data_IF_889472839219
#
_entry.id   IF_889472839219
#
_cell.length_a   1.000
_cell.length_b   1.000
_cell.length_c   1.000
_cell.angle_alpha   90.00
_cell.angle_beta   90.00
_cell.angle_gamma   90.00
#
_symmetry.space_group_name_H-M   'P 1'
#
loop_
_entity.id
_entity.type
_entity.pdbx_description
1 polymer ?
#
# COMPACT_ATOMS: atom_id res chain seq x y z
N UNK A 1 -9.05 -20.06 -3.86
CA UNK A 1 -8.11 -18.92 -4.65
C UNK A 1 -8.30 -17.54 -3.36
N UNK A 2 -7.50 -16.96 -3.16
CA UNK A 2 -7.37 -15.82 -1.93
C UNK A 2 -8.05 -14.40 -3.53
N UNK A 3 -8.77 -13.01 -2.65
CA UNK A 3 -8.48 -12.04 -3.46
C UNK A 3 -7.12 -11.38 -3.77
N UNK A 4 -6.70 -11.14 -4.63
CA UNK A 4 -5.42 -10.47 -4.84
C UNK A 4 -5.49 -8.78 -5.24
N UNK A 5 -5.14 -8.18 -4.34
CA UNK A 5 -4.83 -6.58 -4.86
C UNK A 5 -3.34 -6.20 -5.11
N UNK A 6 -3.48 -5.71 -6.36
CA UNK A 6 -2.33 -4.77 -7.00
C UNK A 6 -2.70 -3.34 -6.80
N UNK A 7 -1.56 -2.94 -5.60
CA UNK A 7 -1.26 -1.40 -5.22
C UNK A 7 0.04 -0.94 -5.57
N UNK A 8 -0.37 -0.05 -6.08
CA UNK A 8 0.85 0.87 -6.82
C UNK A 8 0.61 2.43 -6.62
N UNK A 9 2.17 3.14 -6.12
CA UNK A 9 2.06 4.22 -6.05
C UNK A 9 3.35 4.32 -7.63
N UNK A 10 2.64 5.96 -7.83
CA UNK A 10 4.01 6.16 -8.94
C UNK A 10 4.77 6.64 -8.66
N UNK A 11 5.21 7.09 -8.06
CA UNK A 11 7.12 7.29 -6.96
C UNK A 11 8.09 6.23 -7.16
N UNK A 12 7.51 4.94 -7.12
CA UNK A 12 8.06 3.55 -7.40
C UNK A 12 8.77 4.22 -8.43
N UNK A 13 8.44 4.21 -9.96
CA UNK A 13 8.57 4.58 -11.30
C UNK A 13 9.44 5.57 -11.28
N UNK A 14 10.11 6.14 -10.46
CA UNK A 14 11.34 7.30 -10.78
C UNK A 14 12.46 6.58 -10.89
N UNK A 15 13.42 7.78 -11.06
CA UNK A 15 14.54 7.46 -11.33
C UNK A 15 15.61 7.36 -9.64
N UNK A 16 15.20 8.34 -8.65
CA UNK A 16 15.15 8.04 -7.35
C UNK A 16 13.72 8.88 -6.42
N UNK A 17 14.26 8.37 -5.13
CA UNK A 17 12.96 8.44 -4.57
C UNK A 17 13.39 10.29 -4.56
N UNK A 18 12.19 10.60 -4.11
CA UNK A 18 11.84 12.39 -3.81
C UNK A 18 11.79 12.61 -2.61
N UNK A 19 12.27 14.17 -2.44
CA UNK A 19 12.19 14.41 -0.92
C UNK A 19 10.93 14.94 -0.80
N UNK A 20 10.07 15.23 0.46
CA UNK A 20 8.46 15.08 0.70
C UNK A 20 8.56 16.49 0.15
N UNK A 21 7.65 16.73 -0.22
CA UNK A 21 7.16 18.20 -1.26
C UNK A 21 5.66 18.94 0.03
N UNK A 22 6.07 20.18 0.01
CA UNK A 22 4.72 20.69 1.07
C UNK A 22 3.54 20.37 0.32
N UNK A 23 2.59 20.45 1.36
CA UNK A 23 1.36 20.09 0.32
C UNK A 23 1.03 21.39 -0.38
N UNK A 24 0.14 20.90 -1.35
CA UNK A 24 -0.76 21.33 -2.43
C UNK A 24 0.83 21.41 -3.52
N UNK A 25 1.91 21.40 -3.21
CA UNK A 25 3.53 21.17 -4.43
C UNK A 25 3.79 19.53 -4.79
N UNK A 26 4.26 19.50 -5.43
CA UNK A 26 5.34 18.40 -6.09
C UNK A 26 6.55 19.10 -6.18
N UNK A 27 7.58 17.88 -5.84
CA UNK A 27 8.75 17.64 -6.25
C UNK A 27 9.32 17.81 -7.54
N UNK A 28 10.70 18.57 -7.30
CA UNK A 28 11.33 19.21 -8.69
C UNK A 28 11.70 17.74 -9.36
N UNK A 29 11.96 18.02 -10.85
CA UNK A 29 12.33 16.66 -11.77
C UNK A 29 13.64 16.11 -11.57
N UNK A 30 14.60 16.89 -10.96
CA UNK A 30 15.96 16.33 -11.18
C UNK A 30 16.48 15.65 -10.69
N UNK A 31 17.03 14.69 -11.08
CA UNK A 31 17.66 13.29 -10.19
C UNK A 31 15.93 11.98 -9.88
N UNK A 32 15.00 12.35 -10.19
CA UNK A 32 13.92 11.80 -9.84
C UNK A 32 13.04 11.65 -11.51
N UNK A 33 13.66 11.44 -12.29
CA UNK A 33 12.63 11.55 -14.30
C UNK A 33 12.18 10.19 -13.83
N UNK A 34 10.44 10.29 -14.35
CA UNK A 34 10.17 9.27 -14.31
C UNK A 34 10.59 8.01 -15.65
N UNK A 35 10.28 6.72 -15.40
CA UNK A 35 11.04 5.74 -16.22
C UNK A 35 10.03 5.99 -17.71
N UNK A 36 10.41 5.52 -18.58
CA UNK A 36 10.04 5.72 -20.00
C UNK A 36 8.56 4.72 -20.17
N UNK A 37 7.41 5.04 -20.58
CA UNK A 37 6.81 3.90 -20.52
C UNK A 37 7.01 2.74 -20.94
N UNK A 38 7.62 2.58 -21.54
CA UNK A 38 8.02 1.24 -22.45
C UNK A 38 8.66 0.53 -21.03
N UNK A 39 9.17 0.87 -20.37
CA UNK A 39 9.77 0.53 -19.66
C UNK A 39 8.58 -0.02 -18.21
N UNK A 40 7.83 1.02 -17.98
CA UNK A 40 6.99 0.59 -16.96
C UNK A 40 6.19 -0.61 -18.11
N UNK A 41 5.30 -0.66 -19.21
CA UNK A 41 4.70 -1.80 -19.47
C UNK A 41 5.63 -3.29 -19.36
N UNK A 42 6.97 -3.36 -19.48
CA UNK A 42 7.47 -4.71 -19.30
C UNK A 42 7.31 -5.22 -17.70
N UNK A 43 7.21 -4.08 -16.95
CA UNK A 43 7.19 -4.49 -15.27
C UNK A 43 5.69 -4.56 -15.28
N UNK A 44 4.55 -4.38 -15.94
CA UNK A 44 3.60 -4.28 -15.21
C UNK A 44 3.02 -5.80 -16.22
N UNK A 45 3.62 -6.32 -17.54
CA UNK A 45 3.05 -7.04 -18.06
C UNK A 45 4.53 -8.42 -17.62
N UNK A 46 5.48 -7.94 -17.16
CA UNK A 46 6.73 -9.59 -17.09
C UNK A 46 6.52 -10.06 -15.79
N UNK A 47 6.90 -8.50 -14.53
CA UNK A 47 7.12 -8.38 -12.94
C UNK A 47 5.40 -9.23 -12.66
N UNK A 48 4.17 -8.18 -13.00
CA UNK A 48 3.09 -8.36 -12.42
C UNK A 48 1.98 -8.94 -13.27
N UNK A 49 2.58 -9.87 -14.51
CA UNK A 49 1.96 -10.40 -15.44
C UNK A 49 0.01 -9.47 -15.66
N UNK A 50 0.24 -8.21 -16.11
CA UNK A 50 -0.80 -7.94 -16.40
C UNK A 50 -0.98 -7.53 -17.98
N UNK A 51 -2.34 -7.77 -18.59
CA UNK A 51 -2.53 -7.66 -19.98
C UNK A 51 -3.07 -6.72 -20.82
N UNK A 52 -2.96 -6.42 -21.68
CA UNK A 52 -4.01 -5.37 -21.87
C UNK A 52 -5.18 -5.84 -22.95
N UNK A 53 -5.46 -6.84 -23.36
CA UNK A 53 -6.28 -7.55 -23.75
C UNK A 53 -7.07 -8.29 -22.75
N UNK A 54 -6.76 -7.99 -21.04
CA UNK A 54 -7.59 -8.50 -19.95
C UNK A 54 -7.35 -7.45 -19.10
N UNK A 55 -8.15 -6.16 -19.21
CA UNK A 55 -7.24 -5.45 -18.49
C UNK A 55 -8.69 -5.49 -17.23
N UNK A 56 -8.01 -5.32 -15.79
CA UNK A 56 -8.54 -5.67 -14.47
C UNK A 56 -9.39 -4.48 -13.61
N UNK A 57 -10.38 -4.67 -13.33
CA UNK A 57 -10.91 -3.62 -12.39
C UNK A 57 -9.82 -2.49 -11.65
N UNK A 58 -10.18 -1.53 -11.91
CA UNK A 58 -8.94 -0.60 -11.01
C UNK A 58 -9.33 1.05 -11.21
N UNK A 59 -8.44 1.63 -9.97
CA UNK A 59 -9.17 3.15 -10.27
C UNK A 59 -7.59 3.58 -9.73
N UNK A 60 -7.60 5.08 -10.15
CA UNK A 60 -6.67 5.37 -10.30
C UNK A 60 -7.17 7.12 -9.35
N UNK A 61 -6.12 7.55 -8.06
CA UNK A 61 -6.75 8.30 -6.87
C UNK A 61 -5.40 9.39 -6.75
N UNK A 62 -5.55 10.64 -6.36
CA UNK A 62 -4.29 11.81 -5.99
C UNK A 62 -3.92 10.98 -4.97
N UNK A 63 -4.41 10.62 -3.75
CA UNK A 63 -3.67 9.96 -2.29
C UNK A 63 -3.53 8.90 -2.18
N UNK A 64 -2.25 8.15 -1.70
CA UNK A 64 -2.29 6.62 -1.86
C UNK A 64 -3.31 6.12 -0.71
N UNK A 65 -3.46 6.89 0.24
CA UNK A 65 -5.06 6.68 1.55
C UNK A 65 -5.40 6.18 1.16
N UNK A 66 -6.09 6.81 -0.35
CA UNK A 66 -7.78 6.77 -0.79
C UNK A 66 -7.65 5.44 -0.92
N UNK A 67 -6.78 4.20 -1.28
CA UNK A 67 -6.69 2.91 -1.37
C UNK A 67 -7.30 2.06 -0.33
N UNK A 68 -7.87 2.71 0.68
CA UNK A 68 -8.65 2.51 1.55
C UNK A 68 -10.01 2.55 1.51
N UNK A 69 -10.35 3.32 0.79
CA UNK A 69 -11.91 4.48 0.64
C UNK A 69 -12.70 3.31 -0.55
N UNK A 70 -11.37 2.90 -1.45
CA UNK A 70 -11.54 2.02 -2.76
C UNK A 70 -11.60 0.32 -2.47
N UNK A 71 -11.38 0.26 -1.42
CA UNK A 71 -11.21 -1.43 -0.41
C UNK A 71 -12.07 -1.84 0.17
N UNK A 72 -12.53 -0.50 0.93
CA UNK A 72 -13.91 -0.56 1.77
C UNK A 72 -15.13 -0.31 0.64
N UNK A 73 -15.10 0.04 -0.18
CA UNK A 73 -16.39 0.10 -1.32
C UNK A 73 -16.77 -1.28 -2.00
N UNK A 74 -15.73 -1.73 -2.21
CA UNK A 74 -15.12 -3.03 -2.83
C UNK A 74 -15.90 -4.26 -2.18
N UNK A 75 -15.55 -3.97 -0.75
CA UNK A 75 -15.78 -4.95 0.87
C UNK A 75 -17.65 -4.79 0.58
N UNK A 76 -17.66 -4.08 0.93
CA UNK A 76 -19.68 -3.43 0.66
C UNK A 76 -19.99 -4.16 -0.29
N UNK A 77 -19.92 -3.77 -1.75
CA UNK A 77 -20.18 -4.33 -3.06
C UNK A 77 -20.30 -5.92 -3.18
N UNK A 78 -19.55 -6.30 -2.36
CA UNK A 78 -19.18 -7.62 -2.24
C UNK A 78 -18.64 -8.36 -3.19
N UNK A 79 -17.36 -7.40 -3.79
CA UNK A 79 -16.61 -7.93 -4.93
C UNK A 79 -14.94 -8.32 -4.72
N UNK A 80 -14.88 -8.26 -3.14
CA UNK A 80 -13.58 -8.47 -2.32
C UNK A 80 -14.15 -8.95 -1.01
N UNK A 81 -13.48 -9.67 -0.87
CA UNK A 81 -13.42 -10.68 1.01
C UNK A 81 -12.12 -10.39 1.52
N UNK A 82 -12.53 -9.88 3.07
CA UNK A 82 -11.71 -9.90 3.95
C UNK A 82 -11.82 -11.31 4.17
N UNK A 83 -10.22 -11.63 4.61
CA UNK A 83 -8.44 -11.01 4.14
C UNK A 83 -8.79 -11.04 2.73
N UNK A 84 -7.25 -10.25 2.23
CA UNK A 84 -6.96 -10.44 1.00
C UNK A 84 -5.74 -10.89 1.10
N UNK A 85 -4.63 -10.73 0.04
CA UNK A 85 -3.62 -10.68 -0.16
C UNK A 85 -3.40 -9.26 -0.91
N UNK A 86 -2.45 -8.65 -0.50
CA UNK A 86 -1.82 -7.02 -1.58
C UNK A 86 -0.35 -7.44 -2.00
N UNK A 87 -0.18 -6.90 -2.78
CA UNK A 87 1.47 -6.81 -3.72
C UNK A 87 0.87 -5.16 -3.78
N UNK A 88 1.86 -4.40 -2.64
CA UNK A 88 2.11 -2.78 -2.84
C UNK A 88 3.56 -2.87 -3.48
N UNK A 89 3.55 -1.99 -4.23
CA UNK A 89 4.26 -1.67 -5.50
C UNK A 89 4.39 -0.38 -5.14
N UNK A 90 5.70 0.09 -4.42
CA UNK A 90 5.98 1.62 -3.87
C UNK A 90 7.30 2.06 -3.53
N UNK A 91 7.88 3.17 -3.61
CA UNK A 91 9.25 3.68 -3.23
C UNK A 91 9.43 3.19 -1.95
N UNK A 92 8.13 3.44 -0.52
CA UNK A 92 8.15 3.65 0.65
C UNK A 92 6.99 2.23 1.11
N UNK A 93 6.90 2.18 1.93
CA UNK A 93 6.31 0.89 2.46
C UNK A 93 4.93 1.07 3.31
N UNK A 94 4.57 2.50 3.91
CA UNK A 94 3.60 3.23 4.02
C UNK A 94 2.55 2.44 5.49
N UNK A 95 3.43 1.98 5.94
CA UNK A 95 3.10 1.06 7.32
C UNK A 95 3.79 1.88 8.52
N UNK A 96 4.12 3.03 8.35
CA UNK A 96 3.73 4.49 9.28
C UNK A 96 5.23 4.97 9.93
N UNK A 97 5.72 5.49 8.60
CA UNK A 97 7.66 6.42 9.15
C UNK A 97 7.17 7.75 9.38
N UNK A 98 7.47 8.44 10.43
CA UNK A 98 6.93 9.59 10.26
C UNK A 98 6.43 9.63 11.72
N UNK A 99 5.25 11.22 11.62
CA UNK A 99 4.27 11.04 12.68
C UNK A 99 3.04 11.42 12.06
N UNK A 100 1.98 10.36 11.90
CA UNK A 100 1.87 10.06 13.59
C UNK A 100 2.20 8.52 14.10
N UNK A 101 3.11 8.30 12.93
CA UNK A 101 3.54 6.72 12.96
C UNK A 101 3.37 5.34 13.70
N UNK A 102 3.74 4.51 13.85
CA UNK A 102 2.70 2.87 14.17
C UNK A 102 2.55 2.94 15.32
N UNK A 103 2.60 4.01 16.42
CA UNK A 103 1.84 4.18 18.00
C UNK A 103 0.54 4.45 17.66
N UNK A 104 0.12 5.51 17.27
CA UNK A 104 -1.38 5.41 17.27
C UNK A 104 -2.02 4.33 16.38
N UNK A 105 -1.54 3.60 15.44
CA UNK A 105 -2.45 2.11 15.41
C UNK A 105 -2.60 1.34 16.78
N UNK A 106 -1.29 1.49 17.08
CA UNK A 106 -0.61 0.06 17.92
C UNK A 106 -1.45 0.47 18.99
N UNK A 107 -1.67 1.69 19.76
CA UNK A 107 -2.55 2.05 20.93
C UNK A 107 -3.71 2.69 20.66
N UNK A 108 -4.46 3.48 19.27
CA UNK A 108 -5.24 3.74 19.45
C UNK A 108 -6.59 3.11 18.63
N UNK A 109 -5.66 2.27 18.16
CA UNK A 109 -6.76 1.36 16.88
C UNK A 109 -6.87 0.13 17.46
N UNK A 110 -5.70 -0.63 17.62
CA UNK A 110 -5.93 -1.89 18.07
C UNK A 110 -6.60 -2.38 19.56
N UNK A 111 -6.73 -1.81 20.10
CA UNK A 111 -7.83 -1.78 21.30
C UNK A 111 -9.27 -1.68 21.36
N UNK A 112 -9.46 -1.46 20.25
CA UNK A 112 -11.21 -0.94 19.43
C UNK A 112 -11.36 -2.50 18.73
N UNK A 113 -12.89 -2.86 18.91
CA UNK A 113 -13.52 -4.01 18.34
C UNK A 113 -12.79 -4.41 17.11
N UNK A 114 -12.77 -5.45 17.13
CA UNK A 114 -11.83 -5.22 15.28
C UNK A 114 -12.45 -4.85 14.11
N UNK A 115 -14.19 -5.25 14.48
CA UNK A 115 -15.40 -4.93 13.76
C UNK A 115 -15.79 -3.56 14.00
N UNK A 116 -15.34 -2.99 14.60
CA UNK A 116 -15.49 -1.13 14.48
C UNK A 116 -14.47 -0.46 15.02
N UNK A 117 -12.96 -1.51 13.80
CA UNK A 117 -11.71 -0.43 13.55
C UNK A 117 -11.95 0.22 12.30
N UNK A 118 -12.70 0.15 11.04
CA UNK A 118 -12.76 0.86 9.81
C UNK A 118 -13.46 1.93 9.67
N UNK A 119 -12.41 2.94 10.34
CA UNK A 119 -13.48 4.35 10.16
C UNK A 119 -12.31 5.42 9.62
N UNK A 120 -11.95 4.87 8.41
CA UNK A 120 -10.46 6.37 8.08
C UNK A 120 -11.09 7.33 8.08
N UNK A 121 -12.38 7.59 7.68
CA UNK A 121 -12.39 9.27 8.20
C UNK A 121 -12.53 9.74 9.24
N UNK A 122 -12.58 9.21 10.32
CA UNK A 122 -12.32 9.38 11.78
C UNK A 122 -11.01 9.71 11.87
N UNK A 123 -9.83 8.72 11.44
CA UNK A 123 -8.82 8.78 11.94
C UNK A 123 -8.01 9.76 10.89
N UNK A 124 -8.40 10.05 9.82
CA UNK A 124 -7.97 11.19 9.12
C UNK A 124 -8.48 13.23 9.85
N UNK A 125 -9.52 12.83 10.11
CA UNK A 125 -9.94 13.83 11.14
C UNK A 125 -9.32 14.13 11.94
N UNK A 126 -8.63 12.96 12.62
CA UNK A 126 -7.99 13.39 13.72
C UNK A 126 -6.63 13.09 13.99
N UNK A 127 -6.08 13.13 12.03
CA UNK A 127 -4.67 13.53 11.76
C UNK A 127 -3.75 12.20 12.22
N UNK A 128 -4.72 10.96 12.29
CA UNK A 128 -3.85 9.40 12.99
C UNK A 128 -3.18 9.05 11.38
N UNK A 129 -4.76 9.32 10.45
CA UNK A 129 -4.15 8.62 9.32
C UNK A 129 -3.73 9.23 7.80
N UNK A 130 -2.76 8.99 7.31
CA UNK A 130 -2.54 9.39 5.96
C UNK A 130 -1.57 8.71 5.14
N UNK A 131 -1.16 8.81 4.04
CA UNK A 131 -0.35 8.42 2.94
C UNK A 131 0.52 7.48 3.74
N UNK A 132 1.23 7.78 4.32
CA UNK A 132 2.41 6.91 5.28
C UNK A 132 2.12 5.95 5.91
N UNK A 133 0.99 6.01 6.08
CA UNK A 133 0.41 4.79 7.22
C UNK A 133 -0.43 3.76 6.96
N UNK A 134 -1.48 4.48 5.65
CA UNK A 134 -2.69 3.33 5.27
C UNK A 134 -2.44 2.11 5.52
N UNK A 135 -1.77 1.47 5.07
CA UNK A 135 -1.18 0.25 5.41
C UNK A 135 -1.23 -0.46 6.58
N UNK A 136 -0.35 0.35 7.22
CA UNK A 136 -1.18 -0.37 8.67
C UNK A 136 -2.05 -0.17 9.43
N UNK A 137 -3.17 0.66 8.82
CA UNK A 137 -4.45 0.68 8.86
C UNK A 137 -5.56 -0.22 8.77
N UNK A 138 -4.91 -0.55 7.60
CA UNK A 138 -5.62 -1.70 6.76
C UNK A 138 -5.14 -3.38 7.09
N UNK A 139 -3.91 -3.24 7.83
CA UNK A 139 -3.40 -4.49 8.99
C UNK A 139 -4.37 -4.46 10.33
N UNK A 140 -4.23 -3.43 10.40
CA UNK A 140 -5.32 -3.17 11.61
C UNK A 140 -7.17 -3.40 11.24
N UNK A 141 -7.18 -3.10 10.45
CA UNK A 141 -8.80 -3.72 9.83
C UNK A 141 -8.93 -5.01 9.92
N UNK A 142 -7.74 -5.83 10.03
CA UNK A 142 -7.46 -7.22 9.12
C UNK A 142 -8.12 -7.28 8.10
N UNK A 143 -7.91 -6.91 6.89
CA UNK A 143 -8.11 -6.89 5.73
C UNK A 143 -6.78 -7.47 5.18
N UNK A 144 -6.05 -7.49 5.60
CA UNK A 144 -4.74 -8.26 4.80
C UNK A 144 -4.19 -9.52 4.95
N UNK A 145 -4.74 -10.50 4.73
CA UNK A 145 -4.08 -12.17 4.79
C UNK A 145 -2.60 -12.10 4.47
N UNK A 146 -1.72 -11.39 3.11
CA UNK A 146 -0.08 -11.55 3.13
C UNK A 146 -0.10 -10.51 2.22
N UNK A 147 1.14 -9.99 2.66
CA UNK A 147 1.39 -8.75 1.96
C UNK A 147 2.85 -8.74 1.40
N UNK A 148 3.41 -8.81 0.40
CA UNK A 148 4.10 -8.32 -0.51
C UNK A 148 4.46 -6.60 -0.54
N UNK A 149 5.75 -6.14 -0.02
CA UNK A 149 6.56 -4.86 -0.35
C UNK A 149 7.31 -4.80 -1.83
N UNK A 150 7.05 -4.52 -2.37
CA UNK A 150 7.84 -4.60 -3.75
C UNK A 150 8.34 -2.59 -4.12
N UNK A 151 9.78 -2.83 -4.01
CA UNK A 151 10.51 -1.45 -3.39
C UNK A 151 11.54 -1.47 -4.85
N UNK A 152 11.95 0.13 -5.30
CA UNK A 152 12.80 0.38 -6.41
C UNK A 152 14.23 0.22 -5.14
N UNK A 153 15.44 -0.16 -5.97
CA UNK A 153 16.54 -0.08 -5.30
C UNK A 153 17.01 1.36 -4.62
N UNK A 154 16.31 2.19 -5.36
CA UNK A 154 16.58 3.53 -5.18
C UNK A 154 15.56 3.80 -3.58
N UNK A 155 15.24 3.26 -3.08
CA UNK A 155 14.07 3.31 -2.03
C UNK A 155 14.65 3.30 -0.62
N UNK A 156 14.65 4.14 0.23
CA UNK A 156 14.95 3.99 1.99
C UNK A 156 14.74 3.47 2.18
N UNK A 157 14.94 2.25 3.22
CA UNK A 157 14.53 1.25 4.69
C UNK A 157 13.72 2.18 5.42
N UNK A 158 12.50 1.38 5.53
CA UNK A 158 11.00 2.33 6.37
C UNK A 158 10.50 1.66 6.90
N UNK A 159 10.71 0.34 6.92
CA UNK A 159 9.80 -1.27 8.00
C UNK A 159 9.77 -1.03 9.40
N UNK A 160 8.87 -0.13 9.59
CA UNK A 160 8.89 -0.40 11.50
C UNK A 160 8.97 -1.44 11.90
N UNK A 161 9.83 -1.64 12.94
CA UNK A 161 10.38 -2.65 13.60
C UNK A 161 8.94 -3.55 14.54
N UNK A 162 8.48 -2.56 14.87
CA UNK A 162 7.88 -2.84 16.08
C UNK A 162 6.39 -3.41 15.57
N UNK A 163 6.30 -3.51 14.33
CA UNK A 163 4.93 -4.42 13.87
C UNK A 163 5.12 -6.05 12.97
N UNK A 164 6.66 -6.33 13.28
CA UNK A 164 6.92 -7.08 13.32
C UNK A 164 7.07 -8.44 14.38
N UNK A 165 7.33 -9.56 13.97
CA UNK A 165 7.13 -10.52 14.45
C UNK A 165 8.69 -10.60 14.96
N UNK A 166 8.84 -10.57 16.78
CA UNK A 166 10.28 -10.62 17.08
C UNK A 166 11.08 -12.11 16.52
N UNK A 167 12.27 -11.20 16.26
CA UNK A 167 13.24 -12.33 15.53
C UNK A 167 12.79 -12.89 13.87
N UNK A 168 11.76 -12.62 13.56
CA UNK A 168 10.66 -12.98 11.92
C UNK A 168 10.64 -11.64 11.21
N UNK A 169 11.41 -11.37 10.61
CA UNK A 169 11.29 -10.11 9.20
C UNK A 169 10.18 -10.43 7.99
N UNK A 170 9.94 -12.06 8.21
CA UNK A 170 9.15 -12.19 6.86
C UNK A 170 7.85 -12.69 7.60
N UNK A 171 7.57 -11.53 8.87
CA UNK A 171 6.17 -12.05 9.27
C UNK A 171 5.51 -11.01 10.38
N UNK A 172 4.47 -9.96 9.95
CA UNK A 172 3.85 -8.87 10.53
C UNK A 172 3.16 -9.41 11.68
N UNK A 173 2.80 -9.14 13.32
CA UNK A 173 1.80 -9.18 13.83
C UNK A 173 1.93 -7.86 14.92
N UNK A 174 1.09 -7.46 14.57
CA UNK A 174 0.79 -6.14 15.28
C UNK A 174 0.49 -6.26 16.64
N UNK A 175 0.88 -5.71 17.14
CA UNK A 175 0.91 -5.63 18.82
C UNK A 175 1.57 -4.69 20.02
N UNK A 176 1.00 -4.60 20.96
CA UNK A 176 1.34 -3.62 21.70
C UNK A 176 0.53 -4.21 23.19
N UNK A 177 1.54 -2.48 24.57
CA UNK A 177 0.32 -3.24 25.90
C UNK A 177 -0.59 -3.13 25.69
N UNK A 178 -1.46 -1.39 25.25
CA UNK A 178 -2.61 -1.19 25.43
C UNK A 178 -3.60 -2.51 24.33
N UNK A 179 -3.28 -3.08 23.62
CA UNK A 179 -3.49 -4.19 22.66
C UNK A 179 -3.45 -5.69 23.25
N UNK A 180 -2.67 -5.73 24.23
CA UNK A 180 -2.86 -7.05 25.06
C UNK A 180 -3.72 -6.71 26.13
N UNK A 181 -4.66 -5.91 26.84
CA UNK A 181 -5.79 -4.92 27.50
C UNK A 181 -7.11 -5.87 27.50
N UNK A 182 -7.02 -5.58 25.44
CA UNK A 182 -7.89 -6.04 24.98
C UNK A 182 -8.26 -7.41 24.27
N UNK A 183 -7.35 -8.13 24.29
CA UNK A 183 -6.80 -9.60 24.14
C UNK A 183 -8.52 -10.55 23.85
N UNK A 184 -9.16 -10.58 25.39
CA UNK A 184 -10.67 -11.03 26.14
C UNK A 184 -11.20 -10.63 24.89
N UNK A 185 -11.39 -9.20 23.75
CA UNK A 185 -12.31 -9.05 23.37
C UNK A 185 -12.11 -9.13 21.84
N UNK A 186 -10.60 -9.38 21.23
CA UNK A 186 -10.30 -9.20 19.96
C UNK A 186 -9.09 -10.74 19.44
N UNK A 187 -9.23 -10.93 20.45
CA UNK A 187 -8.12 -12.21 20.65
C UNK A 187 -6.60 -11.65 19.95
N UNK A 188 -6.00 -12.56 19.61
CA UNK A 188 -4.80 -12.44 19.02
C UNK A 188 -4.54 -11.69 17.30
N UNK A 189 -4.07 -10.96 17.71
CA UNK A 189 -3.74 -10.43 15.96
C UNK A 189 -3.43 -11.54 15.28
N UNK A 190 -3.50 -11.26 14.35
CA UNK A 190 -3.29 -12.43 12.82
C UNK A 190 -1.41 -12.54 12.77
N UNK A 191 -1.04 -13.67 12.39
CA UNK A 191 0.39 -13.33 11.75
C UNK A 191 0.26 -13.09 10.21
N UNK A 192 0.55 -12.35 9.57
CA UNK A 192 0.94 -11.67 7.81
C UNK A 192 1.81 -12.18 7.52
N UNK A 193 1.86 -13.46 6.73
CA UNK A 193 2.83 -13.25 5.70
C UNK A 193 3.38 -12.36 4.60
N UNK A 194 4.73 -11.77 5.12
CA UNK A 194 5.52 -10.49 4.90
C UNK A 194 6.91 -10.67 3.79
N UNK A 195 6.78 -10.34 3.02
CA UNK A 195 7.78 -10.16 1.95
C UNK A 195 8.07 -9.01 1.39
N UNK A 196 9.25 -8.61 1.60
CA UNK A 196 10.20 -7.60 1.18
C UNK A 196 11.33 -7.59 0.10
N UNK A 197 11.10 -7.03 -1.10
CA UNK A 197 11.68 -7.26 -2.31
C UNK A 197 12.22 -5.97 -2.47
N UNK A 198 13.60 -5.96 -1.83
CA UNK A 198 14.45 -4.66 -2.19
C UNK A 198 14.79 -4.03 -3.51
N UNK A 199 14.94 -4.86 -4.53
CA UNK A 199 14.87 -5.27 -6.24
C UNK A 199 13.86 -5.31 -6.24
N UNK A 200 13.27 -5.05 -6.98
CA UNK A 200 11.59 -5.41 -7.86
C UNK A 200 12.37 -6.32 -8.77
N UNK A 201 13.99 -6.50 -9.41
CA UNK A 201 13.80 -7.70 -10.58
C UNK A 201 13.82 -9.14 -9.56
N UNK A 202 14.14 -9.25 -8.35
CA UNK A 202 13.58 -10.34 -8.28
C UNK A 202 11.99 -10.56 -7.56
N UNK A 203 11.08 -9.60 -7.62
CA UNK A 203 9.93 -10.18 -7.50
C UNK A 203 9.07 -10.25 -8.93
N UNK A 204 8.34 -11.66 -8.78
CA UNK A 204 7.30 -11.71 -9.86
C UNK A 204 5.59 -12.04 -9.42
N UNK A 205 4.96 -11.70 -9.94
CA UNK A 205 3.68 -12.27 -9.72
C UNK A 205 3.46 -13.70 -9.90
N UNK A 206 3.51 -14.47 -9.04
CA UNK A 206 3.05 -15.62 -8.77
C UNK A 206 1.54 -16.12 -9.39
N UNK A 207 0.70 -15.28 -9.58
CA UNK A 207 -1.12 -15.45 -9.46
C UNK A 207 -1.31 -14.28 -10.14
N UNK A 208 -2.64 -13.85 -10.86
CA UNK A 208 -3.13 -12.68 -10.99
C UNK A 208 -3.58 -12.52 -10.30
N UNK A 209 -3.91 -10.82 -10.59
CA UNK A 209 -4.72 -9.88 -9.93
C UNK A 209 -6.27 -9.68 -9.84
N UNK A 210 -6.88 -10.04 -8.92
CA UNK A 210 -8.21 -9.18 -9.18
C UNK A 210 -8.43 -8.15 -9.70
N UNK A 211 -7.91 -7.06 -8.77
CA UNK A 211 -7.78 -5.40 -8.68
C UNK A 211 -6.69 -4.34 -8.69
N UNK A 212 -6.80 -3.58 -9.41
CA UNK A 212 -5.68 -2.29 -9.27
C UNK A 212 -6.16 -1.13 -9.03
N UNK A 213 -4.87 -0.59 -7.25
CA UNK A 213 -4.78 0.78 -7.41
C UNK A 213 -4.01 1.59 -7.50
N UNK A 214 -3.76 2.77 -7.97
CA UNK A 214 -2.87 3.53 -8.69
C UNK A 214 -2.68 5.02 -7.77
N UNK A 215 -2.10 5.04 -7.10
CA UNK A 215 -1.95 6.64 -6.48
C UNK A 215 -0.77 7.29 -7.32
N UNK A 216 -1.44 8.87 -7.21
CA UNK A 216 -0.34 9.54 -7.94
C UNK A 216 0.83 10.35 -7.01
N UNK A 217 0.24 10.00 -5.99
CA UNK A 217 0.78 10.64 -4.63
C UNK A 217 2.08 11.69 -4.84
N UNK A 218 1.26 13.22 -5.11
CA UNK A 218 1.82 14.31 -5.69
C UNK A 218 2.77 14.96 -5.17
N UNK A 219 2.91 14.53 -3.61
CA UNK A 219 4.00 14.94 -2.72
C UNK A 219 5.04 14.33 -2.74
N UNK A 220 5.38 13.01 -3.34
CA UNK A 220 6.39 12.74 -4.05
C UNK A 220 6.35 11.76 -5.10
N UNK A 221 5.88 12.15 -6.51
CA UNK A 221 5.73 12.71 -7.69
C UNK A 221 5.67 13.79 -8.49
N UNK A 222 7.06 14.10 -9.32
CA UNK A 222 7.25 15.67 -9.78
C UNK A 222 6.02 15.28 -11.06
N UNK A 223 5.39 16.59 -11.48
CA UNK A 223 4.46 16.52 -12.67
C UNK A 223 4.50 15.83 -13.60
N UNK A 224 5.96 15.71 -13.95
CA UNK A 224 5.87 15.17 -15.54
C UNK A 224 5.67 13.57 -14.86
N UNK A 225 5.57 12.94 -13.87
CA UNK A 225 5.77 11.19 -13.75
C UNK A 225 4.01 11.41 -14.00
N UNK A 226 2.93 12.39 -14.45
CA UNK A 226 1.65 12.09 -14.74
C UNK A 226 1.84 11.59 -16.22
N UNK A 227 2.96 11.67 -16.93
CA UNK A 227 3.03 10.71 -18.66
C UNK A 227 3.10 9.03 -18.51
N UNK A 228 3.11 8.85 -17.22
CA UNK A 228 2.36 7.17 -17.09
C UNK A 228 1.21 6.88 -16.76
N UNK A 229 0.40 7.84 -16.36
CA UNK A 229 -1.13 7.56 -15.92
C UNK A 229 -1.70 6.75 -17.16
N UNK A 230 -1.40 7.60 -18.40
CA UNK A 230 -2.18 6.75 -19.84
C UNK A 230 -1.45 4.85 -19.66
N UNK A 231 -0.47 4.59 -19.06
CA UNK A 231 0.17 3.72 -18.92
C UNK A 231 -0.79 2.61 -18.32
N UNK A 232 -0.84 2.93 -16.90
CA UNK A 232 -1.77 2.02 -16.29
C UNK A 232 -3.05 1.93 -16.79
N UNK A 233 -3.56 2.98 -17.76
CA UNK A 233 -5.15 2.72 -17.93
C UNK A 233 -5.08 1.96 -19.08
N UNK A 234 -4.27 1.46 -19.89
CA UNK A 234 -3.94 0.29 -20.73
C UNK A 234 -4.69 -1.02 -19.79
N UNK A 235 -4.33 -1.01 -18.89
CA UNK A 235 -4.21 -2.44 -18.12
C UNK A 235 -5.46 -2.39 -16.71
N UNK A 236 -6.42 -1.92 -16.91
CA UNK A 236 -7.77 -1.53 -16.09
C UNK A 236 -8.57 -1.14 -16.86
N UNK A 237 -10.06 -1.39 -16.48
CA UNK A 237 -11.10 -0.94 -16.53
C UNK A 237 -11.68 -0.04 -15.20
N UNK A 238 -12.17 1.32 -15.37
CA UNK A 238 -11.77 2.30 -14.24
C UNK A 238 -13.67 1.67 -13.58
N UNK A 239 -13.51 1.88 -12.14
CA UNK A 239 -14.45 1.75 -11.68
C UNK A 239 -14.54 2.32 -10.35
#
# INVERSE_FOLDING_TARGET
>A
MSVRVLDIDLDFFLAGCCPLADKGRRPELFGHEPWESGRVRRFLEGNCGLSKDRPIPGRIFETHDSALELWRDMLEAKRLTAPFDVTHIDAHSDLGIGYPGPGYVLNGVLPIRYDKRADAEKYRRLNGLDEANYLLFALAFRWISSLENVRNPSSLPDIPKEILVPGKADSIQLSSFTAALSLGINGKEPVIPFNVYEDYNGFKAEEKYDFMSVAISPRYSPKEADVLLPVFEEYMTLV
#
